data_IF_351729084834
#
_entry.id   IF_351729084834
#
_cell.length_a   1.000
_cell.length_b   1.000
_cell.length_c   1.000
_cell.angle_alpha   90.00
_cell.angle_beta   90.00
_cell.angle_gamma   90.00
#
_symmetry.space_group_name_H-M   'P 1'
#
loop_
_entity.id
_entity.type
_entity.pdbx_description
1 polymer ?
#
# COMPACT_ATOMS: atom_id res chain seq x y z
N UNK A 1 31.85 -9.22 46.85
CA UNK A 1 31.34 -8.27 45.51
C UNK A 1 30.36 -7.69 44.96
N UNK A 2 30.00 -6.86 44.59
CA UNK A 2 28.46 -6.41 44.45
C UNK A 2 27.47 -6.79 43.82
N UNK A 3 26.63 -7.23 43.92
CA UNK A 3 25.78 -7.64 42.51
C UNK A 3 24.97 -6.32 41.46
N UNK A 4 25.47 -5.17 42.46
CA UNK A 4 25.03 -4.12 41.19
C UNK A 4 26.26 -3.66 40.03
N UNK A 5 27.24 -4.46 40.01
CA UNK A 5 28.50 -4.63 38.75
C UNK A 5 27.45 -5.42 37.49
N UNK A 6 27.02 -6.44 38.04
CA UNK A 6 26.33 -7.40 37.02
C UNK A 6 24.96 -6.50 36.54
N UNK A 7 24.33 -5.54 37.12
CA UNK A 7 23.08 -5.43 36.58
C UNK A 7 23.31 -3.96 35.85
N UNK A 8 24.48 -3.56 36.35
CA UNK A 8 24.98 -2.49 35.25
C UNK A 8 25.15 -3.05 33.74
N UNK A 9 26.03 -4.37 33.80
CA UNK A 9 26.33 -5.01 32.49
C UNK A 9 25.11 -5.24 31.73
N UNK A 10 24.28 -5.63 32.24
CA UNK A 10 23.25 -6.23 31.57
C UNK A 10 22.19 -4.95 30.86
N UNK A 11 22.31 -3.89 31.30
CA UNK A 11 21.86 -3.00 30.83
C UNK A 11 22.50 -2.21 29.76
N UNK A 12 23.49 -2.13 29.89
CA UNK A 12 24.34 -1.93 28.53
C UNK A 12 24.64 -2.82 27.34
N UNK A 13 24.63 -4.11 27.96
CA UNK A 13 24.11 -4.87 26.78
C UNK A 13 23.01 -4.76 26.23
N UNK A 14 21.50 -4.57 26.98
CA UNK A 14 20.52 -4.37 26.08
C UNK A 14 20.99 -2.75 25.39
N UNK A 15 21.04 -1.97 26.22
CA UNK A 15 21.37 -0.39 24.97
C UNK A 15 22.25 -0.94 23.54
N UNK A 16 23.34 -1.45 23.88
CA UNK A 16 24.43 -2.03 22.75
C UNK A 16 23.44 -3.06 21.46
N UNK A 17 22.55 -3.55 22.55
CA UNK A 17 21.94 -4.42 21.38
C UNK A 17 20.60 -4.09 20.60
N UNK A 18 20.25 -2.28 21.47
CA UNK A 18 18.99 -2.01 20.78
C UNK A 18 19.63 -0.94 19.93
N UNK A 19 20.70 -0.61 20.19
CA UNK A 19 21.98 0.16 19.20
C UNK A 19 22.09 -0.71 17.58
N UNK A 20 22.27 -1.57 17.84
CA UNK A 20 23.18 -2.83 17.04
C UNK A 20 21.94 -2.96 15.84
N UNK A 21 20.69 -2.78 16.69
CA UNK A 21 19.21 -3.47 15.52
C UNK A 21 18.98 -2.20 15.35
N UNK A 22 19.22 -0.54 15.26
CA UNK A 22 18.71 0.11 14.84
C UNK A 22 19.99 0.79 13.72
N UNK A 23 21.24 0.12 13.82
CA UNK A 23 22.11 -0.16 12.49
C UNK A 23 21.82 -0.85 11.46
N UNK A 24 21.41 -2.17 11.66
CA UNK A 24 20.89 -3.16 10.60
C UNK A 24 20.11 -2.75 10.19
N UNK A 25 18.94 -1.84 10.77
CA UNK A 25 17.76 -1.35 9.83
C UNK A 25 18.24 -0.25 9.02
N UNK A 26 19.20 0.46 9.52
CA UNK A 26 19.80 1.57 8.34
C UNK A 26 20.59 0.84 6.89
N UNK A 27 20.91 -0.11 7.22
CA UNK A 27 22.03 -1.12 6.32
C UNK A 27 20.85 -1.58 5.43
N UNK A 28 19.71 -2.24 5.60
CA UNK A 28 18.82 -2.99 4.82
C UNK A 28 18.40 -1.91 3.96
N UNK A 29 18.25 -2.40 2.77
CA UNK A 29 17.41 -1.65 1.31
C UNK A 29 15.88 -1.21 1.74
N UNK A 30 15.56 -0.56 2.12
CA UNK A 30 14.40 0.08 2.22
C UNK A 30 13.27 -0.88 0.70
N UNK A 31 12.32 -1.33 1.38
CA UNK A 31 11.30 -2.18 0.40
C UNK A 31 10.62 -1.32 0.05
N UNK A 32 10.21 -0.67 -0.93
CA UNK A 32 8.61 -0.27 -1.25
C UNK A 32 7.31 -0.97 -1.64
N UNK A 33 6.98 -0.98 -1.20
CA UNK A 33 5.61 -1.80 -1.85
C UNK A 33 4.15 -0.67 -2.27
N UNK A 34 3.76 -1.19 -3.57
CA UNK A 34 3.17 -0.14 -4.08
C UNK A 34 2.12 -0.99 -3.76
N UNK A 35 0.48 -0.40 -3.60
CA UNK A 35 -0.47 -0.80 -3.47
C UNK A 35 -1.36 -0.05 -4.27
N UNK A 36 -2.12 -0.68 -5.57
CA UNK A 36 -2.62 0.46 -6.33
C UNK A 36 -4.23 -0.66 -6.23
N UNK A 37 -5.39 0.24 -6.07
CA UNK A 37 -6.62 0.10 -5.75
C UNK A 37 -7.59 0.14 -6.51
N UNK A 38 -8.31 -0.52 -7.45
CA UNK A 38 -8.79 -0.05 -8.60
C UNK A 38 -10.79 -0.57 -8.24
N UNK A 39 -11.78 0.68 -8.49
CA UNK A 39 -13.41 0.27 -8.16
C UNK A 39 -13.86 1.24 -9.19
N UNK A 40 -15.02 0.41 -9.74
CA UNK A 40 -15.92 1.58 -10.10
C UNK A 40 -16.95 2.15 -9.26
N UNK A 41 -16.94 2.04 -7.75
CA UNK A 41 -17.65 2.92 -6.64
C UNK A 41 -16.78 3.60 -6.20
N UNK A 42 -16.39 4.68 -6.08
CA UNK A 42 -15.49 5.74 -5.66
C UNK A 42 -15.98 5.59 -3.76
N UNK A 43 -16.79 5.96 -3.40
CA UNK A 43 -17.11 5.57 -1.92
C UNK A 43 -16.36 4.81 -1.50
N UNK A 44 -16.57 2.79 -1.83
CA UNK A 44 -16.02 2.03 -1.13
C UNK A 44 -14.37 2.00 -1.19
N UNK A 45 -14.07 2.84 -2.48
CA UNK A 45 -12.92 2.40 -2.75
C UNK A 45 -12.13 4.05 -1.84
N UNK A 46 -12.82 5.50 -1.72
CA UNK A 46 -12.09 5.99 -0.46
C UNK A 46 -12.40 5.92 0.98
N UNK A 47 -13.13 4.72 1.68
CA UNK A 47 -13.80 4.39 2.28
C UNK A 47 -12.35 3.57 2.89
N UNK A 48 -12.25 2.77 2.03
CA UNK A 48 -11.12 1.61 1.86
C UNK A 48 -9.83 2.17 1.98
N UNK A 49 -9.53 2.69 1.60
CA UNK A 49 -8.25 3.16 1.69
C UNK A 49 -8.14 4.26 3.04
N UNK A 50 -9.15 5.14 3.22
CA UNK A 50 -8.91 5.64 4.51
C UNK A 50 -8.71 4.79 5.89
N UNK A 51 -9.20 3.61 6.00
CA UNK A 51 -9.51 2.17 6.56
C UNK A 51 -7.84 2.14 6.99
N UNK A 52 -7.36 1.80 5.82
CA UNK A 52 -5.63 1.58 5.62
C UNK A 52 -4.75 2.30 5.88
N UNK A 53 -5.07 3.76 5.83
CA UNK A 53 -4.32 5.11 5.90
C UNK A 53 -4.63 5.15 7.71
N UNK A 54 -5.73 4.53 8.43
CA UNK A 54 -6.01 4.66 9.84
C UNK A 54 -5.12 3.86 10.63
N UNK A 55 -5.51 2.15 9.82
CA UNK A 55 -4.74 1.40 10.46
C UNK A 55 -2.86 1.45 10.24
N UNK A 56 -2.08 2.28 9.45
CA UNK A 56 -0.77 2.42 9.13
C UNK A 56 -0.53 3.80 10.15
N UNK A 57 -1.82 4.90 10.42
CA UNK A 57 -1.18 5.77 11.73
C UNK A 57 -1.03 5.05 13.20
N UNK A 58 -2.00 4.03 13.05
CA UNK A 58 -1.99 3.22 14.55
C UNK A 58 -0.86 2.53 15.24
N UNK A 59 -0.50 1.74 13.64
CA UNK A 59 1.14 1.01 13.61
C UNK A 59 2.24 1.71 13.66
N UNK A 60 2.06 3.16 13.36
CA UNK A 60 3.02 4.17 13.18
C UNK A 60 3.49 3.64 11.57
N UNK A 61 3.07 3.28 10.63
CA UNK A 61 3.55 3.10 9.79
C UNK A 61 3.90 3.97 9.01
N UNK A 62 5.25 4.32 8.36
CA UNK A 62 5.29 5.29 7.66
C UNK A 62 4.24 4.98 5.88
N UNK A 63 3.45 5.70 5.57
CA UNK A 63 2.38 5.18 4.47
C UNK A 63 2.10 6.84 3.71
N UNK A 64 2.87 6.52 2.59
CA UNK A 64 2.82 8.02 1.47
C UNK A 64 1.63 8.26 0.89
N UNK A 65 0.93 9.17 1.08
CA UNK A 65 -0.94 9.10 0.78
C UNK A 65 -1.61 8.89 -0.31
N UNK A 66 -2.83 8.45 -1.03
CA UNK A 66 -3.33 8.00 -1.52
C UNK A 66 -3.02 9.17 -2.67
N UNK A 67 -2.31 8.53 -3.88
CA UNK A 67 -2.43 9.11 -5.42
C UNK A 67 -3.52 9.03 -5.85
N UNK A 68 -4.43 10.13 -6.29
CA UNK A 68 -5.16 9.44 -7.04
C UNK A 68 -4.89 9.68 -8.59
N UNK A 69 -5.33 8.54 -9.42
CA UNK A 69 -5.38 8.80 -10.60
C UNK A 69 -6.47 9.11 -11.62
N UNK A 70 -6.16 9.68 -12.67
CA UNK A 70 -6.99 10.11 -13.51
C UNK A 70 -8.66 9.19 -13.79
N UNK A 71 -9.66 9.45 -13.53
CA UNK A 71 -10.93 8.15 -13.75
C UNK A 71 -10.49 8.04 -15.29
N UNK A 72 -10.82 6.73 -15.30
CA UNK A 72 -10.87 6.11 -17.01
C UNK A 72 -12.29 5.87 -17.22
N UNK A 73 -12.66 6.28 -18.29
CA UNK A 73 -14.60 6.49 -18.63
C UNK A 73 -14.31 5.24 -19.91
N UNK A 74 -14.88 3.98 -19.75
CA UNK A 74 -15.07 2.76 -20.29
C UNK A 74 -16.57 3.00 -21.23
N UNK A 75 -16.43 3.62 -22.45
CA UNK A 75 -17.74 3.25 -23.27
C UNK A 75 -17.76 1.63 -24.27
N UNK A 76 -19.17 1.53 -22.94
CA UNK A 76 -19.62 -0.28 -23.95
C UNK A 76 -20.53 0.14 -24.85
N UNK A 77 -19.92 -0.03 -26.36
CA UNK A 77 -21.43 -0.20 -27.03
C UNK A 77 -22.51 -1.05 -26.95
N UNK A 78 -23.67 -1.35 -27.14
CA UNK A 78 -25.01 -2.14 -26.79
C UNK A 78 -25.54 -2.07 -27.90
N UNK A 79 -25.77 -3.77 -28.70
CA UNK A 79 -26.41 -3.43 -29.53
C UNK A 79 -28.03 -4.33 -29.33
N UNK A 80 -29.49 -3.53 -29.92
CA UNK A 80 -30.55 -4.48 -29.54
C UNK A 80 -30.73 -5.81 -30.42
N UNK A 81 -30.20 -5.96 -31.19
CA UNK A 81 -29.98 -7.37 -31.93
C UNK A 81 -28.50 -7.74 -32.76
N UNK A 82 -28.37 -9.19 -32.67
CA UNK A 82 -27.22 -9.24 -33.56
C UNK A 82 -27.64 -9.40 -34.94
N UNK A 83 -28.50 -8.95 -35.82
CA UNK A 83 -28.77 -8.81 -37.16
C UNK A 83 -28.30 -7.14 -37.85
N UNK A 84 -28.10 -7.21 -39.39
CA UNK A 84 -28.01 -5.90 -39.49
C UNK A 84 -28.60 -5.04 -39.49
N UNK A 85 -29.93 -5.24 -38.84
CA UNK A 85 -30.92 -4.10 -39.33
C UNK A 85 -31.48 -4.05 -37.77
N UNK A 86 -30.44 -4.22 -36.85
CA UNK A 86 -30.37 -4.25 -35.53
C UNK A 86 -29.95 -2.49 -34.82
N UNK A 87 -31.25 -2.07 -34.18
CA UNK A 87 -30.68 -0.96 -33.46
C UNK A 87 -29.76 -1.17 -32.56
N UNK A 88 -28.79 0.60 -32.87
CA UNK A 88 -27.91 0.49 -31.04
C UNK A 88 -28.71 1.19 -29.50
N UNK A 89 -28.39 0.85 -28.57
CA UNK A 89 -28.57 1.51 -27.57
C UNK A 89 -27.78 2.41 -27.66
N UNK A 90 -27.78 3.28 -26.22
CA UNK A 90 -26.74 4.35 -26.17
C UNK A 90 -26.06 3.53 -25.33
N UNK A 91 -24.70 4.22 -25.39
CA UNK A 91 -23.32 3.26 -25.56
C UNK A 91 -23.48 3.65 -24.13
N UNK A 92 -23.49 2.22 -23.00
CA UNK A 92 -22.91 2.24 -21.53
C UNK A 92 -21.97 2.75 -20.97
N UNK A 93 -21.71 3.80 -20.31
CA UNK A 93 -20.64 4.82 -20.17
C UNK A 93 -20.04 3.82 -18.39
N UNK A 94 -19.12 2.89 -18.11
CA UNK A 94 -18.93 2.82 -16.82
C UNK A 94 -17.24 3.77 -16.71
N UNK A 95 -16.96 4.05 -15.39
CA UNK A 95 -16.02 5.01 -14.67
C UNK A 95 -15.57 4.05 -14.00
N UNK A 96 -13.88 4.29 -13.98
CA UNK A 96 -12.91 3.49 -13.35
C UNK A 96 -12.22 4.41 -11.92
N UNK A 97 -12.24 4.06 -11.37
CA UNK A 97 -11.42 5.00 -9.96
C UNK A 97 -10.32 4.34 -9.38
N UNK A 98 -9.12 5.40 -9.32
CA UNK A 98 -7.95 4.10 -9.41
C UNK A 98 -7.27 4.97 -8.49
N UNK A 99 -6.44 4.47 -7.07
CA UNK A 99 -6.09 4.98 -5.99
C UNK A 99 -4.66 4.29 -6.05
N UNK A 100 -3.58 4.52 -5.65
CA UNK A 100 -1.79 3.71 -5.24
C UNK A 100 -1.70 4.95 -4.26
N UNK A 101 -1.31 3.62 -3.05
CA UNK A 101 -0.36 3.69 -1.77
C UNK A 101 0.64 3.15 -1.71
N UNK A 102 1.62 3.91 -1.32
CA UNK A 102 3.08 3.77 -1.40
C UNK A 102 3.23 3.56 0.15
N UNK A 103 3.88 2.20 0.39
CA UNK A 103 4.08 1.86 1.52
C UNK A 103 6.25 1.57 1.67
N UNK A 104 6.42 2.28 2.81
CA UNK A 104 7.70 2.22 2.66
C UNK A 104 8.51 1.29 4.20
N UNK A 105 8.94 0.36 3.67
CA UNK A 105 9.81 -0.20 4.54
C UNK A 105 9.23 -1.09 6.39
N UNK A 106 8.06 -1.25 5.57
CA UNK A 106 7.26 -2.11 6.64
C UNK A 106 6.62 -3.18 6.04
N UNK A 107 7.48 -4.22 5.80
CA UNK A 107 6.71 -5.45 5.30
C UNK A 107 5.91 -6.07 5.82
N UNK A 108 5.61 -6.18 7.02
CA UNK A 108 4.68 -6.71 7.87
C UNK A 108 3.36 -6.36 7.79
N UNK A 109 3.30 -4.89 7.49
CA UNK A 109 2.14 -4.12 6.96
C UNK A 109 1.81 -4.90 6.12
N UNK A 110 2.48 -4.72 4.97
CA UNK A 110 2.26 -4.16 3.71
C UNK A 110 1.61 -5.83 2.78
N UNK A 111 2.38 -6.90 4.30
CA UNK A 111 1.46 -8.78 3.67
C UNK A 111 0.54 -8.30 4.44
N UNK A 112 0.32 -7.72 5.75
CA UNK A 112 -1.15 -8.17 6.65
C UNK A 112 -2.41 -7.58 5.70
N UNK A 113 -2.14 -5.95 5.23
CA UNK A 113 -2.68 -5.50 4.31
C UNK A 113 -3.33 -6.43 2.88
N UNK A 114 -2.17 -7.05 2.31
CA UNK A 114 -2.80 -8.02 1.36
C UNK A 114 -3.63 -8.95 1.27
N UNK A 115 -3.11 -9.60 2.88
CA UNK A 115 -4.28 -10.91 2.89
C UNK A 115 -5.98 -10.18 3.53
N UNK A 116 -5.81 -8.71 4.29
CA UNK A 116 -7.14 -8.48 3.92
C UNK A 116 -8.09 -8.93 3.18
N UNK A 117 -9.78 -9.10 3.35
CA UNK A 117 -10.67 -9.81 2.56
C UNK A 117 -11.14 -8.38 2.25
N UNK A 118 -11.34 -8.34 1.40
CA UNK A 118 -11.38 -7.00 0.36
C UNK A 118 -12.86 -7.09 -0.40
N UNK A 119 -14.38 -6.00 -0.25
CA UNK A 119 -15.29 -6.00 -0.97
C UNK A 119 -14.58 -6.45 -2.83
N UNK A 120 -15.83 -7.14 -2.77
CA UNK A 120 -15.37 -7.64 -4.57
C UNK A 120 -15.43 -6.66 -5.58
N UNK A 121 -16.19 -5.48 -5.15
CA UNK A 121 -16.09 -4.23 -5.94
C UNK A 121 -14.98 -3.38 -5.87
N UNK A 122 -13.45 -3.85 -5.42
CA UNK A 122 -12.55 -3.45 -5.45
C UNK A 122 -11.52 -4.60 -6.03
N UNK A 123 -10.83 -4.58 -6.71
CA UNK A 123 -9.64 -5.49 -7.27
C UNK A 123 -8.22 -4.34 -6.84
N UNK A 124 -7.39 -5.12 -5.91
CA UNK A 124 -6.07 -5.04 -5.39
C UNK A 124 -5.27 -5.41 -6.08
N UNK A 125 -4.14 -4.71 -6.68
CA UNK A 125 -2.73 -5.21 -7.20
C UNK A 125 -1.68 -4.50 -6.01
N UNK A 126 -0.44 -5.82 -5.58
CA UNK A 126 0.26 -5.50 -5.02
C UNK A 126 1.86 -5.35 -5.80
N UNK A 127 2.18 -4.34 -5.65
CA UNK A 127 3.50 -4.69 -6.47
C UNK A 127 4.97 -3.74 -5.38
N UNK A 128 6.28 -5.25 -5.21
CA UNK A 128 7.23 -5.10 -4.18
C UNK A 128 8.30 -4.59 -5.31
N UNK A 129 9.08 -3.26 -4.83
CA UNK A 129 9.97 -2.22 -5.51
C UNK A 129 10.69 -2.23 -4.60
N UNK A 130 12.60 -2.81 -4.88
CA UNK A 130 13.28 -2.29 -4.02
C UNK A 130 13.83 -1.51 -4.54
N UNK A 131 14.15 -0.47 -3.89
CA UNK A 131 14.20 1.05 -4.09
C UNK A 131 16.08 1.21 -3.40
N UNK A 132 17.06 0.99 -4.52
CA UNK A 132 18.43 1.26 -3.80
C UNK A 132 18.27 2.34 -3.83
N UNK A 133 18.58 3.44 -2.65
CA UNK A 133 18.65 4.76 -2.52
C UNK A 133 20.57 4.83 -3.72
N UNK A 134 20.29 5.34 -4.59
CA UNK A 134 21.66 5.69 -5.59
C UNK A 134 21.78 6.98 -4.58
N UNK A 135 22.89 7.10 -3.53
CA UNK A 135 23.54 8.20 -3.10
C UNK A 135 23.67 9.57 -4.15
N UNK A 136 23.17 10.06 -4.09
CA UNK A 136 23.42 11.36 -4.81
C UNK A 136 24.87 12.19 -4.24
N UNK A 137 25.72 10.92 -4.69
CA UNK A 137 27.11 11.87 -5.28
C UNK A 137 27.27 13.25 -5.76
N UNK A 138 26.75 13.93 -5.21
CA UNK A 138 26.98 15.42 -5.64
C UNK A 138 28.81 16.01 -5.83
#
# INVERSE_FOLDING_TARGET
MTPLLKRISETQRKQMAFCHSRLSVRLQMPFVTTLTFTSGDRHRLEDTVTEIKQSAEQKGVELKGPHPKQPQELRIPQSKSLGPDGGRFDSWTHTVYTRTIEIVGYEEFARDVTQRTFPNAIHVEAGVEQRTQVGSGS
#
